data_IF_113330969906
#
_entry.id   IF_113330969906
#
_cell.length_a   1.000
_cell.length_b   1.000
_cell.length_c   1.000
_cell.angle_alpha   90.00
_cell.angle_beta   90.00
_cell.angle_gamma   90.00
#
_symmetry.space_group_name_H-M   'P 1'
#
loop_
_entity.id
_entity.type
_entity.pdbx_description
1 polymer ?
#
# COMPACT_ATOMS: atom_id res chain seq x y z
N UNK A 1 -10.33 12.63 18.17
CA UNK A 1 -9.59 13.09 17.43
C UNK A 1 -8.49 12.15 17.03
N UNK A 2 -8.09 11.40 16.25
CA UNK A 2 -6.43 10.75 15.96
C UNK A 2 -5.83 11.73 15.27
N UNK A 3 -4.88 12.36 16.09
CA UNK A 3 -3.52 12.77 15.62
C UNK A 3 -3.03 12.59 14.19
N UNK A 4 -3.04 13.33 12.93
CA UNK A 4 -2.46 12.91 11.76
C UNK A 4 -1.49 11.96 11.56
N UNK A 5 -0.31 12.32 12.86
CA UNK A 5 0.73 11.19 13.16
C UNK A 5 0.31 9.65 13.35
N UNK A 6 -0.52 9.51 14.25
CA UNK A 6 -1.01 8.17 14.39
C UNK A 6 -1.48 7.67 13.52
N UNK A 7 -2.21 8.18 12.34
CA UNK A 7 -2.89 7.64 11.02
C UNK A 7 -1.60 7.30 10.02
N UNK A 8 -0.52 8.07 10.16
CA UNK A 8 0.31 7.76 9.28
C UNK A 8 1.39 6.60 9.49
N UNK A 9 1.68 6.73 11.21
CA UNK A 9 2.55 5.34 11.37
C UNK A 9 1.78 4.21 11.27
N UNK A 10 0.61 3.90 11.64
CA UNK A 10 -0.49 3.15 10.85
C UNK A 10 -0.38 2.43 9.92
N UNK A 11 -0.29 3.05 8.86
CA UNK A 11 -0.24 3.37 7.61
C UNK A 11 1.06 2.59 7.03
N UNK A 12 2.14 3.57 7.58
CA UNK A 12 3.47 2.88 7.53
C UNK A 12 3.82 1.24 7.85
N UNK A 13 3.03 1.02 8.93
CA UNK A 13 3.47 -0.43 9.17
C UNK A 13 2.57 -1.31 8.30
N UNK A 14 1.71 -0.97 7.87
CA UNK A 14 1.03 -2.26 6.40
C UNK A 14 2.15 -2.26 5.50
N UNK A 15 2.61 -0.63 5.31
CA UNK A 15 3.54 -0.94 3.72
C UNK A 15 4.14 -1.85 3.61
N UNK A 16 4.83 -2.73 2.50
CA UNK A 16 5.81 -3.52 2.46
C UNK A 16 7.45 -2.65 3.24
N UNK A 17 8.16 -3.44 3.66
CA UNK A 17 9.31 -2.88 3.96
C UNK A 17 10.37 -1.87 3.35
N UNK A 18 10.90 -0.97 3.02
CA UNK A 18 11.34 -0.10 2.37
C UNK A 18 11.18 0.90 1.80
N UNK A 19 9.71 0.83 1.63
CA UNK A 19 8.95 2.29 1.06
C UNK A 19 8.88 2.66 2.78
N UNK A 20 9.61 3.90 2.41
CA UNK A 20 9.86 4.75 3.29
C UNK A 20 8.58 6.52 3.25
N UNK A 21 7.84 6.71 4.07
CA UNK A 21 7.09 8.04 3.34
C UNK A 21 7.67 9.12 4.92
N UNK A 22 6.72 10.43 4.50
CA UNK A 22 7.26 11.63 5.55
C UNK A 22 5.82 12.46 5.44
N UNK A 23 4.40 12.07 4.79
CA UNK A 23 3.38 12.70 5.19
C UNK A 23 2.42 12.16 4.44
N UNK A 24 1.00 12.28 4.98
CA UNK A 24 -0.30 11.55 3.96
C UNK A 24 -0.46 12.90 3.36
N UNK A 25 -0.72 12.15 1.91
CA UNK A 25 -1.45 12.74 0.97
C UNK A 25 -3.04 13.57 1.20
N UNK A 26 -3.17 14.47 0.32
CA UNK A 26 -4.86 15.34 0.78
C UNK A 26 -5.83 13.60 0.42
N UNK A 27 -6.62 13.52 1.11
CA UNK A 27 -7.95 12.40 1.02
C UNK A 27 -8.20 12.62 -0.74
N UNK A 28 -8.03 11.39 -1.58
CA UNK A 28 -8.88 11.82 -2.81
C UNK A 28 -10.07 11.50 -2.74
N UNK A 29 -11.06 11.87 -3.59
CA UNK A 29 -12.33 11.81 -3.21
C UNK A 29 -13.09 10.57 -3.73
N UNK A 30 -13.51 9.23 -3.11
CA UNK A 30 -14.13 8.28 -3.54
C UNK A 30 -14.17 8.01 -5.16
N UNK A 31 -14.86 8.58 -5.74
CA UNK A 31 -15.44 8.96 -7.18
C UNK A 31 -13.90 8.82 -7.67
N UNK A 32 -13.00 9.52 -7.56
CA UNK A 32 -12.13 9.85 -8.45
C UNK A 32 -11.02 8.36 -8.41
N UNK A 33 -11.26 7.79 -7.33
CA UNK A 33 -10.87 6.81 -7.38
C UNK A 33 -11.22 5.15 -8.24
N UNK A 34 -12.42 5.09 -8.08
CA UNK A 34 -13.28 4.38 -8.77
C UNK A 34 -13.43 4.59 -10.24
N UNK A 35 -12.91 5.43 -10.94
CA UNK A 35 -12.25 6.26 -12.44
C UNK A 35 -11.10 5.70 -12.75
N UNK A 36 -10.11 5.85 -11.56
CA UNK A 36 -8.89 5.58 -11.64
C UNK A 36 -8.66 3.76 -11.93
N UNK A 37 -7.14 3.83 -13.15
CA UNK A 37 -7.23 2.52 -13.74
C UNK A 37 -6.56 1.20 -11.82
N UNK A 38 -6.94 2.04 -10.63
CA UNK A 38 -6.61 1.29 -9.71
C UNK A 38 -7.45 1.08 -9.30
N UNK A 39 -8.96 1.30 -9.61
CA UNK A 39 -9.95 0.44 -9.07
C UNK A 39 -10.35 -0.98 -10.10
N UNK A 40 -9.79 -1.15 -10.90
CA UNK A 40 -9.65 -2.81 -11.41
C UNK A 40 -8.50 -3.44 -11.55
N UNK A 41 -7.77 -2.99 -10.17
CA UNK A 41 -6.81 -3.81 -9.81
C UNK A 41 -7.55 -4.89 -8.61
N UNK A 42 -6.66 -6.19 -8.54
CA UNK A 42 -7.79 -7.28 -8.39
C UNK A 42 -7.48 -7.29 -6.15
N UNK A 43 -8.46 -6.63 -6.03
CA UNK A 43 -8.69 -7.02 -4.54
C UNK A 43 -9.99 -7.99 -4.42
N UNK A 44 -9.67 -8.72 -3.31
CA UNK A 44 -10.86 -9.79 -2.84
C UNK A 44 -11.94 -9.38 -2.73
N UNK A 45 -13.14 -9.08 -3.39
CA UNK A 45 -14.63 -8.33 -3.41
C UNK A 45 -15.35 -9.30 -2.85
N UNK A 46 -15.29 -8.89 -1.47
CA UNK A 46 -17.04 -8.28 -1.06
C UNK A 46 -16.76 -7.49 0.49
N UNK A 47 -16.89 -6.46 0.37
CA UNK A 47 -17.25 -5.58 1.96
C UNK A 47 -16.64 -3.65 1.42
N UNK A 48 -16.10 -3.04 2.56
CA UNK A 48 -16.01 -1.83 3.32
C UNK A 48 -15.02 -2.09 2.32
N UNK A 49 -14.55 -0.84 1.18
CA UNK A 49 -12.71 -0.49 0.71
C UNK A 49 -12.62 1.00 1.06
N UNK A 50 -10.99 1.22 1.04
CA UNK A 50 -10.62 2.63 1.40
C UNK A 50 -9.00 2.78 0.89
N UNK A 51 -8.78 4.37 1.39
CA UNK A 51 -7.60 4.68 0.40
C UNK A 51 -6.69 5.56 0.91
N UNK A 52 -5.76 5.69 1.46
CA UNK A 52 -5.28 6.19 2.10
C UNK A 52 -3.73 6.59 1.00
N UNK A 53 -3.23 8.07 0.88
CA UNK A 53 -1.76 8.39 0.04
C UNK A 53 -1.30 8.43 0.81
N UNK A 54 0.30 8.37 0.55
CA UNK A 54 1.20 9.12 1.59
C UNK A 54 2.17 10.08 0.67
N UNK A 55 2.88 10.55 1.32
CA UNK A 55 4.42 11.44 0.36
C UNK A 55 5.72 10.28 0.64
N UNK A 56 6.04 9.65 -0.37
CA UNK A 56 7.36 8.92 -0.21
C UNK A 56 8.45 9.92 0.34
N UNK A 57 9.40 9.35 0.68
CA UNK A 57 10.74 10.18 0.82
C UNK A 57 11.77 9.86 -0.19
N UNK A 58 12.11 11.28 0.00
CA UNK A 58 13.06 11.18 -1.84
C UNK A 58 13.92 9.93 -1.58
N UNK A 59 14.49 9.53 -1.00
CA UNK A 59 15.53 8.29 -0.93
C UNK A 59 15.00 7.18 -1.40
N UNK A 60 13.73 6.76 -1.31
CA UNK A 60 13.12 6.01 -1.77
C UNK A 60 12.30 5.91 -3.26
N UNK A 61 11.98 6.89 -3.44
CA UNK A 61 11.81 7.89 -4.88
C UNK A 61 12.60 7.41 -5.90
N UNK A 62 14.06 8.31 -5.31
CA UNK A 62 15.11 7.84 -6.03
C UNK A 62 15.43 6.32 -6.12
N UNK A 63 15.78 5.13 -5.30
CA UNK A 63 15.68 4.20 -5.65
C UNK A 63 14.93 3.46 -5.97
N UNK A 64 13.34 3.44 -6.24
CA UNK A 64 12.68 3.00 -7.36
C UNK A 64 12.53 3.47 -9.17
N UNK A 65 13.29 4.58 -8.83
CA UNK A 65 13.38 5.52 -10.31
C UNK A 65 14.63 4.40 -10.39
N UNK A 66 15.86 4.04 -9.78
CA UNK A 66 17.06 3.35 -10.44
C UNK A 66 16.46 1.90 -10.59
N UNK A 67 16.16 1.51 -9.55
CA UNK A 67 15.88 0.46 -9.43
C UNK A 67 14.89 -1.31 -9.81
N UNK A 68 13.98 0.06 -9.73
CA UNK A 68 12.20 -0.39 -10.21
C UNK A 68 12.31 -1.88 -9.33
N UNK A 69 11.52 -2.60 -10.06
CA UNK A 69 10.67 -3.80 -9.63
C UNK A 69 11.83 -4.25 -9.01
N UNK A 70 13.18 -4.05 -9.14
CA UNK A 70 14.00 -5.50 -8.35
C UNK A 70 14.37 -4.93 -7.04
N UNK A 71 14.50 -3.34 -6.42
CA UNK A 71 14.71 -2.60 -5.43
C UNK A 71 13.01 -3.05 -4.55
N UNK A 72 12.41 -2.60 -4.73
CA UNK A 72 11.04 -3.28 -4.64
C UNK A 72 10.84 -4.52 -4.06
N UNK A 73 11.47 -5.14 -5.20
CA UNK A 73 11.41 -6.90 -4.24
C UNK A 73 12.47 -7.39 -3.36
N UNK A 74 13.51 -6.38 -3.23
CA UNK A 74 14.74 -7.19 -2.06
C UNK A 74 14.00 -6.45 -0.99
N UNK A 75 13.37 -5.45 -0.73
CA UNK A 75 12.48 -4.89 0.74
C UNK A 75 11.72 -6.12 1.01
N UNK A 76 11.11 -6.80 0.06
CA UNK A 76 10.53 -8.26 0.34
C UNK A 76 11.04 -9.53 0.88
N UNK A 77 12.38 -9.25 0.06
CA UNK A 77 13.22 -10.77 0.74
C UNK A 77 13.70 -10.47 1.92
N UNK A 78 14.34 -9.35 2.58
CA UNK A 78 14.86 -8.66 3.76
C UNK A 78 13.47 -9.36 5.05
N UNK A 79 12.47 -9.08 4.69
CA UNK A 79 11.37 -9.50 5.85
C UNK A 79 10.94 -11.01 5.87
N UNK A 80 11.30 -11.87 4.66
CA UNK A 80 11.38 -13.39 5.00
C UNK A 80 12.48 -14.19 6.27
N UNK A 81 13.47 -13.37 6.14
CA UNK A 81 14.74 -13.50 6.96
C UNK A 81 13.89 -13.25 8.37
N UNK A 82 13.33 -12.44 8.82
CA UNK A 82 13.43 -11.83 10.56
C UNK A 82 11.75 -11.46 11.05
N UNK A 83 10.45 -12.19 10.03
CA UNK A 83 9.06 -10.68 10.60
C UNK A 83 8.18 -11.95 10.32
N UNK A 84 8.30 -12.32 11.60
CA UNK A 84 6.87 -13.42 12.00
C UNK A 84 5.37 -12.91 11.61
N UNK A 85 5.25 -11.35 12.44
CA UNK A 85 4.30 -10.81 12.14
C UNK A 85 3.96 -10.11 10.50
N UNK A 86 4.89 -9.38 10.19
CA UNK A 86 4.10 -8.48 8.85
C UNK A 86 3.39 -9.26 7.49
N UNK A 87 2.61 -8.75 7.19
CA UNK A 87 1.55 -9.35 6.25
C UNK A 87 2.74 -9.22 4.70
N UNK A 88 2.18 -10.71 4.25
CA UNK A 88 3.29 -10.53 3.15
C UNK A 88 2.81 -10.26 1.68
N UNK A 89 3.51 -9.43 1.07
CA UNK A 89 2.76 -8.82 0.06
C UNK A 89 3.52 -10.13 -1.76
N UNK A 90 2.67 -9.78 -2.53
CA UNK A 90 3.26 -10.57 -4.01
C UNK A 90 4.41 -9.93 -4.32
N UNK A 91 4.70 -10.76 -5.77
CA UNK A 91 5.54 -9.92 -6.45
C UNK A 91 5.19 -8.46 -7.31
N UNK A 92 5.94 -7.77 -7.41
CA UNK A 92 5.53 -6.33 -7.32
C UNK A 92 5.91 -6.30 -9.36
N UNK A 93 4.81 -5.88 -9.59
CA UNK A 93 4.47 -5.38 -11.06
C UNK A 93 4.49 -4.16 -11.86
N UNK A 94 5.05 -4.16 -12.58
CA UNK A 94 5.24 -2.64 -13.05
C UNK A 94 3.78 -2.59 -14.39
N UNK A 95 2.97 -0.97 -13.84
CA UNK A 95 1.96 -0.60 -14.61
C UNK A 95 2.38 -0.11 -16.39
N UNK A 96 1.51 0.07 -17.13
CA UNK A 96 1.41 0.66 -18.55
C UNK A 96 2.35 2.02 -18.07
N UNK A 97 1.57 2.49 -16.94
CA UNK A 97 1.81 4.06 -16.23
C UNK A 97 2.98 4.59 -15.86
N UNK A 98 3.86 3.36 -15.49
CA UNK A 98 4.78 3.47 -14.92
C UNK A 98 5.06 3.15 -13.26
N UNK A 99 4.06 3.52 -12.59
CA UNK A 99 3.57 3.31 -11.32
C UNK A 99 3.54 1.33 -11.53
N UNK A 100 3.93 1.27 -9.96
CA UNK A 100 3.98 -0.58 -9.43
C UNK A 100 3.02 -0.70 -8.23
N UNK A 101 3.10 -1.95 -8.55
CA UNK A 101 1.75 -2.49 -7.95
C UNK A 101 2.10 -4.27 -7.19
N UNK A 102 1.68 -4.07 -6.17
CA UNK A 102 1.91 -5.30 -5.10
C UNK A 102 0.54 -5.74 -4.35
N UNK A 103 0.04 -6.64 -4.66
CA UNK A 103 -0.89 -7.29 -3.35
C UNK A 103 -0.89 -7.86 -2.29
N UNK A 104 -1.63 -7.51 -1.24
CA UNK A 104 -1.27 -8.96 0.18
C UNK A 104 -1.46 -10.11 -0.34
N UNK A 105 -0.86 -11.29 0.04
CA UNK A 105 -1.11 -12.58 0.22
C UNK A 105 -2.72 -12.98 0.29
N UNK A 106 -3.36 -12.15 1.71
CA UNK A 106 -5.03 -12.53 1.83
C UNK A 106 -5.56 -11.43 0.87
N UNK A 107 -4.82 -10.76 -0.26
CA UNK A 107 -6.00 -9.73 -0.98
C UNK A 107 -6.69 -8.93 -0.64
N UNK A 108 -6.09 -8.93 0.52
CA UNK A 108 -7.02 -7.27 1.27
C UNK A 108 -6.53 -6.07 1.06
N UNK A 109 -5.26 -5.96 1.12
CA UNK A 109 -4.19 -4.72 1.07
C UNK A 109 -3.92 -5.10 -0.51
N UNK A 110 -3.79 -3.55 -1.00
CA UNK A 110 -3.31 -3.27 -2.29
C UNK A 110 -2.04 -2.05 -2.17
N UNK A 111 -0.77 -1.89 -2.67
CA UNK A 111 -0.10 -1.17 -2.33
C UNK A 111 0.69 -0.68 -4.03
N UNK A 112 0.03 0.75 -4.41
CA UNK A 112 0.67 1.33 -5.70
C UNK A 112 1.99 2.32 -5.03
N UNK A 113 2.76 2.25 -5.82
CA UNK A 113 4.00 3.35 -6.06
C UNK A 113 4.26 4.12 -7.06
N UNK A 114 3.36 5.46 -7.05
CA UNK A 114 3.74 6.30 -8.30
C UNK A 114 5.01 6.49 -7.83
N UNK A 115 6.06 6.62 -8.75
CA UNK A 115 7.73 7.36 -8.26
C UNK A 115 7.99 8.57 -8.85
N UNK A 116 7.02 9.07 -10.24
CA UNK A 116 6.94 9.85 -10.95
C UNK A 116 6.03 11.40 -9.51
N UNK A 117 5.01 10.63 -8.79
CA UNK A 117 4.54 11.95 -7.88
C UNK A 117 4.62 11.22 -6.84
N UNK A 118 6.12 11.25 -6.78
CA UNK A 118 6.45 10.32 -4.91
C UNK A 118 5.64 10.24 -4.31
N UNK A 119 4.84 9.42 -4.68
CA UNK A 119 3.35 8.88 -3.65
C UNK A 119 3.03 7.30 -3.91
N UNK A 120 3.31 7.08 -2.67
CA UNK A 120 2.60 5.29 -2.37
C UNK A 120 0.85 5.40 -1.66
N UNK A 121 -0.23 4.55 -2.31
CA UNK A 121 -1.95 4.48 -2.20
C UNK A 121 -1.64 3.15 -1.36
N UNK A 122 -1.96 3.15 -0.38
CA UNK A 122 -2.08 1.84 0.74
C UNK A 122 -3.79 2.00 -0.02
N UNK A 123 -4.38 1.02 -0.26
CA UNK A 123 -5.53 0.58 -0.63
C UNK A 123 -5.96 -0.55 0.49
N UNK A 124 -7.09 -0.63 1.03
CA UNK A 124 -8.06 -1.88 1.65
C UNK A 124 -8.98 -2.19 1.53
N UNK A 125 -9.14 -3.47 1.57
CA UNK A 125 -10.93 -3.88 1.59
C UNK A 125 -10.72 -4.61 3.22
N UNK A 126 -11.88 -4.40 3.62
CA UNK A 126 -12.72 -4.71 4.60
C UNK A 126 -13.54 -6.36 4.45
N UNK A 127 -13.21 -7.40 4.89
CA UNK A 127 -13.99 -8.73 4.11
C UNK A 127 -15.37 -8.43 5.20
N UNK A 128 -16.47 -8.82 4.23
CA UNK A 128 -17.52 -9.17 4.73
C UNK A 128 -17.42 -10.30 5.94
N UNK A 129 -18.44 -9.59 7.21
CA UNK A 129 -18.30 -10.42 8.21
C UNK A 129 -18.91 -11.73 8.06
N UNK A 130 -18.65 -12.74 6.79
CA UNK A 130 -18.85 -14.48 7.89
C UNK A 130 -17.68 -14.77 8.12
N UNK A 131 -16.57 -14.31 8.78
CA UNK A 131 -15.47 -14.82 9.44
C UNK A 131 -15.34 -13.98 10.95
N UNK A 132 -15.81 -14.19 12.35
CA UNK A 132 -15.69 -14.14 13.00
C UNK A 132 -14.29 -13.40 13.53
N UNK A 133 -13.39 -12.42 14.16
CA UNK A 133 -12.30 -12.17 14.25
C UNK A 133 -11.01 -11.41 13.80
N UNK A 134 -11.52 -10.09 13.19
CA UNK A 134 -9.95 -9.79 13.20
C UNK A 134 -10.08 -8.04 13.45
N UNK A 135 -9.42 -7.36 14.20
CA UNK A 135 -9.55 -5.72 15.09
C UNK A 135 -9.45 -5.40 13.85
N UNK A 136 -10.27 -4.28 14.16
CA UNK A 136 -10.14 -2.65 13.74
C UNK A 136 -9.17 -2.07 13.17
N UNK A 137 -8.83 -2.23 11.74
CA UNK A 137 -7.71 -2.12 11.06
C UNK A 137 -7.38 -0.65 10.94
N UNK A 138 -8.15 0.62 11.32
CA UNK A 138 -8.15 1.70 11.53
C UNK A 138 -9.01 2.68 12.72
N UNK A 139 -9.55 1.93 14.06
CA UNK A 139 -9.78 2.18 15.24
C UNK A 139 -8.99 3.36 15.82
#
# INVERSE_FOLDING_TARGET
MRTQGQVVRRAQRLLPAGIETVALLPAAPPLAWECSALSALPLAGQGRRGVIGLRLRQGTVQAVRSGGCAFLQASRQQLQAGATLQRRYGPWQRLSDGSYWACSSDALLGVLVAAEEAAVWLMWQQPVATQRRHRSWLR
#
